data_IF_104943076939
#
_entry.id   IF_104943076939
#
_cell.length_a   1.000
_cell.length_b   1.000
_cell.length_c   1.000
_cell.angle_alpha   90.00
_cell.angle_beta   90.00
_cell.angle_gamma   90.00
#
_symmetry.space_group_name_H-M   'P 1'
#
loop_
_entity.id
_entity.type
_entity.pdbx_description
1 polymer ?
2 non-polymer ?
3 non-polymer ?
4 water ?
#
# COMPACT_ATOMS: atom_id res chain seq x y z
N UNK A 54 0.48 11.30 -26.14
CA UNK A 54 -0.21 10.08 -26.55
C UNK A 54 0.55 8.82 -26.13
N UNK A 55 1.87 8.83 -26.31
CA UNK A 55 2.68 7.67 -25.95
C UNK A 55 2.56 7.36 -24.47
N UNK A 56 2.66 8.38 -23.61
CA UNK A 56 2.54 8.14 -22.18
C UNK A 56 1.11 7.84 -21.75
N UNK A 57 0.11 8.29 -22.52
CA UNK A 57 -1.27 7.91 -22.23
C UNK A 57 -1.50 6.42 -22.48
N UNK A 58 -0.77 5.83 -23.44
CA UNK A 58 -0.98 4.45 -23.82
C UNK A 58 0.00 3.47 -23.18
N UNK A 59 1.11 3.95 -22.60
CA UNK A 59 2.19 3.07 -22.17
C UNK A 59 1.72 2.08 -21.10
N UNK A 60 1.03 2.58 -20.07
CA UNK A 60 0.67 1.71 -18.95
C UNK A 60 -0.25 0.58 -19.39
N UNK A 61 -1.18 0.88 -20.30
CA UNK A 61 -2.12 -0.14 -20.74
C UNK A 61 -1.51 -1.09 -21.76
N UNK A 62 -0.47 -0.66 -22.47
CA UNK A 62 0.06 -1.44 -23.58
C UNK A 62 1.33 -2.22 -23.30
N UNK A 63 1.96 -2.01 -22.13
CA UNK A 63 3.24 -2.62 -21.83
C UNK A 63 3.16 -3.58 -20.65
N UNK A 64 4.01 -4.60 -20.60
CA UNK A 64 4.10 -5.41 -19.39
C UNK A 64 4.82 -4.65 -18.28
N UNK A 65 4.53 -5.06 -17.05
CA UNK A 65 5.31 -4.61 -15.91
C UNK A 65 6.76 -5.10 -16.03
N UNK A 66 7.64 -4.44 -15.30
CA UNK A 66 9.02 -4.91 -15.15
C UNK A 66 9.02 -6.04 -14.12
N UNK A 67 9.08 -7.29 -14.61
CA UNK A 67 9.02 -8.45 -13.72
C UNK A 67 10.26 -8.57 -12.84
N UNK A 68 11.35 -7.88 -13.19
CA UNK A 68 12.58 -7.91 -12.41
C UNK A 68 12.65 -6.80 -11.36
N UNK A 69 11.58 -6.03 -11.17
CA UNK A 69 11.59 -4.97 -10.16
C UNK A 69 11.72 -5.58 -8.77
N UNK A 70 12.48 -4.90 -7.91
CA UNK A 70 12.77 -5.40 -6.58
C UNK A 70 12.05 -4.60 -5.51
N UNK A 71 11.78 -5.19 -4.34
CA UNK A 71 12.02 -6.60 -3.93
C UNK A 71 11.25 -7.59 -4.80
N UNK A 72 10.07 -7.14 -5.18
CA UNK A 72 9.13 -7.82 -6.07
C UNK A 72 8.45 -6.74 -6.87
N UNK A 73 7.78 -7.09 -7.98
CA UNK A 73 6.94 -6.11 -8.67
C UNK A 73 5.87 -5.57 -7.73
N UNK A 74 5.48 -4.31 -7.96
CA UNK A 74 4.45 -3.69 -7.14
C UNK A 74 4.93 -2.59 -6.18
N UNK A 75 6.18 -2.17 -6.27
CA UNK A 75 6.69 -1.08 -5.42
C UNK A 75 7.24 0.03 -6.30
N UNK A 76 8.24 -0.30 -7.12
CA UNK A 76 8.86 0.68 -8.00
C UNK A 76 8.13 0.75 -9.35
N UNK A 77 8.58 1.68 -10.19
CA UNK A 77 7.93 1.91 -11.46
C UNK A 77 6.68 2.75 -11.31
N UNK A 78 6.02 3.01 -12.43
CA UNK A 78 4.76 3.71 -12.39
C UNK A 78 3.69 2.79 -11.80
N UNK A 79 2.88 3.34 -10.91
CA UNK A 79 1.81 2.56 -10.31
C UNK A 79 0.65 2.44 -11.29
N UNK A 80 0.17 1.23 -11.53
CA UNK A 80 -0.99 1.05 -12.42
C UNK A 80 -2.24 1.69 -11.83
N UNK A 81 -3.22 1.89 -12.72
CA UNK A 81 -4.46 2.56 -12.33
C UNK A 81 -5.33 1.75 -11.37
N UNK A 82 -5.22 0.41 -11.37
CA UNK A 82 -6.09 -0.42 -10.54
C UNK A 82 -5.26 -1.33 -9.65
N UNK A 83 -5.83 -1.65 -8.49
CA UNK A 83 -5.21 -2.59 -7.55
C UNK A 83 -6.30 -3.48 -6.96
N UNK A 84 -5.91 -4.70 -6.62
CA UNK A 84 -6.73 -5.59 -5.82
C UNK A 84 -5.84 -6.08 -4.71
N UNK A 85 -6.18 -5.75 -3.47
CA UNK A 85 -5.43 -6.16 -2.29
C UNK A 85 -6.20 -7.28 -1.63
N UNK A 86 -5.58 -8.45 -1.48
CA UNK A 86 -6.26 -9.60 -0.91
C UNK A 86 -5.44 -10.13 0.25
N UNK A 87 -6.09 -10.28 1.41
CA UNK A 87 -5.49 -10.86 2.59
C UNK A 87 -6.06 -12.25 2.81
N UNK A 88 -5.18 -13.24 3.01
CA UNK A 88 -5.58 -14.63 3.16
C UNK A 88 -5.14 -15.15 4.52
N UNK A 89 -5.91 -16.10 5.05
CA UNK A 89 -5.50 -16.88 6.19
C UNK A 89 -5.30 -18.33 5.76
N UNK A 90 -4.34 -19.01 6.37
CA UNK A 90 -4.28 -20.45 6.18
C UNK A 90 -5.60 -21.06 6.61
N UNK A 91 -6.06 -22.04 5.84
CA UNK A 91 -7.34 -22.65 6.12
C UNK A 91 -7.32 -23.34 7.47
N UNK A 92 -8.48 -23.38 8.14
CA UNK A 92 -8.51 -24.03 9.44
C UNK A 92 -8.15 -25.50 9.34
N UNK A 93 -8.39 -26.10 8.17
CA UNK A 93 -8.13 -27.53 7.98
C UNK A 93 -6.65 -27.87 7.88
N UNK A 94 -5.75 -26.90 7.73
CA UNK A 94 -4.32 -27.20 7.60
C UNK A 94 -3.55 -26.89 8.88
N UNK A 95 -4.24 -26.61 9.99
CA UNK A 95 -3.61 -26.17 11.22
C UNK A 95 -3.55 -27.26 12.30
N UNK A 96 -3.53 -28.54 11.91
CA UNK A 96 -3.32 -29.60 12.91
C UNK A 96 -2.11 -29.31 13.77
N UNK A 97 -1.00 -28.96 13.13
CA UNK A 97 0.23 -28.66 13.84
C UNK A 97 1.03 -27.71 12.96
N UNK A 98 2.17 -27.26 13.49
CA UNK A 98 3.00 -26.33 12.75
C UNK A 98 3.55 -26.94 11.47
N UNK A 99 3.66 -28.27 11.40
CA UNK A 99 4.15 -28.92 10.20
C UNK A 99 3.12 -28.94 9.09
N UNK A 100 1.86 -29.24 9.40
CA UNK A 100 0.85 -29.19 8.35
C UNK A 100 0.63 -27.76 7.89
N UNK A 101 0.76 -26.79 8.79
CA UNK A 101 0.62 -25.39 8.39
C UNK A 101 1.79 -24.97 7.50
N UNK A 102 3.01 -25.38 7.85
CA UNK A 102 4.15 -25.02 7.03
C UNK A 102 4.06 -25.64 5.64
N UNK A 103 3.60 -26.89 5.54
CA UNK A 103 3.45 -27.53 4.24
C UNK A 103 2.40 -26.81 3.40
N UNK A 104 1.31 -26.38 4.04
CA UNK A 104 0.31 -25.61 3.30
C UNK A 104 0.88 -24.28 2.80
N UNK A 105 1.63 -23.59 3.66
CA UNK A 105 2.24 -22.33 3.27
C UNK A 105 3.19 -22.52 2.10
N UNK A 106 4.00 -23.58 2.13
CA UNK A 106 4.93 -23.84 1.03
C UNK A 106 4.17 -24.11 -0.26
N UNK A 107 3.06 -24.83 -0.17
CA UNK A 107 2.28 -25.17 -1.35
C UNK A 107 1.71 -23.91 -1.99
N UNK A 108 1.08 -23.04 -1.20
CA UNK A 108 0.43 -21.89 -1.81
C UNK A 108 1.45 -20.85 -2.28
N UNK A 109 2.54 -20.66 -1.52
CA UNK A 109 3.53 -19.68 -1.97
C UNK A 109 4.21 -20.11 -3.26
N UNK A 110 4.54 -21.40 -3.40
CA UNK A 110 5.12 -21.86 -4.66
C UNK A 110 4.12 -21.75 -5.81
N UNK A 111 2.85 -22.10 -5.56
CA UNK A 111 1.82 -22.01 -6.59
C UNK A 111 1.65 -20.57 -7.07
N UNK A 112 1.54 -19.64 -6.13
CA UNK A 112 1.39 -18.24 -6.51
C UNK A 112 2.59 -17.75 -7.30
N UNK A 113 3.79 -18.15 -6.89
CA UNK A 113 4.99 -17.69 -7.58
C UNK A 113 5.06 -18.22 -9.01
N UNK A 114 4.72 -19.50 -9.20
CA UNK A 114 4.73 -20.07 -10.53
C UNK A 114 3.70 -19.39 -11.41
N UNK A 115 2.51 -19.14 -10.87
CA UNK A 115 1.47 -18.47 -11.63
C UNK A 115 1.84 -17.02 -11.90
N UNK A 116 2.40 -16.32 -10.90
CA UNK A 116 2.85 -14.95 -11.12
C UNK A 116 3.89 -14.87 -12.24
N UNK A 117 4.84 -15.81 -12.28
CA UNK A 117 5.82 -15.81 -13.36
C UNK A 117 5.15 -15.92 -14.72
N UNK A 118 4.16 -16.81 -14.85
CA UNK A 118 3.45 -16.94 -16.11
C UNK A 118 2.65 -15.69 -16.43
N UNK A 119 2.00 -15.09 -15.42
CA UNK A 119 1.21 -13.89 -15.65
C UNK A 119 2.10 -12.72 -16.06
N UNK A 120 3.25 -12.57 -15.41
CA UNK A 120 4.15 -11.48 -15.78
C UNK A 120 4.66 -11.66 -17.21
N UNK A 121 4.92 -12.90 -17.61
CA UNK A 121 5.54 -13.14 -18.92
C UNK A 121 4.52 -13.16 -20.05
N UNK A 122 3.33 -13.72 -19.83
CA UNK A 122 2.36 -13.94 -20.89
C UNK A 122 0.98 -13.33 -20.62
N UNK A 123 0.67 -12.91 -19.41
CA UNK A 123 -0.65 -12.42 -19.08
C UNK A 123 -1.60 -13.53 -18.70
N UNK A 124 -2.84 -13.17 -18.32
CA UNK A 124 -3.85 -14.22 -18.06
C UNK A 124 -4.09 -15.05 -19.30
N UNK A 125 -4.42 -16.32 -19.07
CA UNK A 125 -4.45 -17.28 -20.15
C UNK A 125 -5.52 -16.92 -21.18
N UNK A 126 -5.43 -17.56 -22.34
CA UNK A 126 -6.58 -17.61 -23.22
C UNK A 126 -7.76 -18.22 -22.46
N UNK A 127 -8.96 -17.89 -22.91
CA UNK A 127 -10.13 -18.38 -22.23
C UNK A 127 -10.45 -17.71 -20.92
N UNK A 128 -9.79 -16.61 -20.60
CA UNK A 128 -10.15 -15.83 -19.42
C UNK A 128 -10.84 -14.54 -19.87
N UNK A 129 -11.26 -13.74 -18.88
CA UNK A 129 -11.86 -12.44 -19.16
C UNK A 129 -10.90 -11.50 -19.88
N UNK A 130 -9.59 -11.75 -19.81
CA UNK A 130 -8.60 -10.84 -20.37
C UNK A 130 -8.10 -11.25 -21.74
N UNK A 131 -8.67 -12.30 -22.34
CA UNK A 131 -8.26 -12.67 -23.69
C UNK A 131 -8.51 -11.51 -24.64
N UNK A 132 -7.52 -11.23 -25.49
CA UNK A 132 -7.61 -10.14 -26.44
C UNK A 132 -7.14 -8.80 -25.92
N UNK A 133 -6.63 -8.75 -24.69
CA UNK A 133 -6.17 -7.50 -24.11
C UNK A 133 -4.65 -7.47 -24.02
N UNK A 134 -4.13 -6.24 -23.99
CA UNK A 134 -2.70 -5.99 -23.85
C UNK A 134 -2.27 -6.30 -22.41
N UNK A 135 -0.97 -6.32 -22.14
CA UNK A 135 -0.52 -6.76 -20.80
C UNK A 135 -0.93 -5.84 -19.67
N UNK A 136 -1.09 -4.55 -19.97
CA UNK A 136 -1.64 -3.58 -19.01
C UNK A 136 -0.87 -3.56 -17.69
N UNK A 137 0.45 -3.70 -17.78
CA UNK A 137 1.34 -3.53 -16.63
C UNK A 137 0.97 -4.44 -15.46
N UNK A 138 0.49 -5.65 -15.75
CA UNK A 138 0.08 -6.57 -14.69
C UNK A 138 1.26 -6.90 -13.79
N UNK A 139 1.05 -6.74 -12.48
CA UNK A 139 2.10 -7.01 -11.50
C UNK A 139 1.52 -7.68 -10.26
N UNK A 140 2.23 -8.68 -9.76
CA UNK A 140 1.81 -9.46 -8.60
C UNK A 140 2.89 -9.39 -7.53
N UNK A 141 2.49 -9.00 -6.31
CA UNK A 141 3.34 -8.93 -5.13
C UNK A 141 2.81 -9.88 -4.06
N UNK A 142 3.72 -10.62 -3.42
CA UNK A 142 3.38 -11.56 -2.36
C UNK A 142 3.96 -11.07 -1.03
N UNK A 143 3.13 -11.06 0.02
CA UNK A 143 3.58 -10.65 1.34
C UNK A 143 3.21 -11.67 2.38
N UNK A 144 3.95 -11.62 3.50
CA UNK A 144 3.84 -12.59 4.59
C UNK A 144 3.56 -11.86 5.89
N UNK A 145 2.54 -12.32 6.62
CA UNK A 145 2.22 -11.72 7.90
C UNK A 145 2.95 -12.37 9.07
N UNK A 146 3.12 -11.58 10.14
CA UNK A 146 3.69 -12.15 11.37
C UNK A 146 2.92 -13.38 11.83
N UNK A 147 1.60 -13.37 11.63
CA UNK A 147 0.77 -14.50 12.06
C UNK A 147 1.10 -15.76 11.28
N UNK A 148 1.52 -15.63 10.03
CA UNK A 148 1.98 -16.80 9.27
C UNK A 148 3.17 -17.44 9.97
N UNK A 149 4.15 -16.61 10.35
CA UNK A 149 5.33 -17.16 11.00
C UNK A 149 4.96 -17.84 12.31
N UNK A 150 4.00 -17.29 13.05
CA UNK A 150 3.54 -17.97 14.25
C UNK A 150 2.94 -19.34 13.91
N UNK A 151 2.10 -19.37 12.87
CA UNK A 151 1.34 -20.58 12.55
C UNK A 151 2.23 -21.71 12.08
N UNK A 152 3.37 -21.40 11.46
CA UNK A 152 4.24 -22.44 10.90
C UNK A 152 5.41 -22.78 11.81
N UNK A 153 5.43 -22.24 13.02
CA UNK A 153 6.49 -22.55 13.95
C UNK A 153 7.77 -21.81 13.70
N UNK A 154 7.69 -20.60 13.14
CA UNK A 154 8.86 -19.82 12.76
C UNK A 154 8.92 -18.48 13.51
N UNK A 155 8.44 -18.46 14.76
CA UNK A 155 8.48 -17.23 15.56
C UNK A 155 9.90 -16.68 15.69
N UNK A 156 10.90 -17.56 15.77
CA UNK A 156 12.28 -17.08 15.89
C UNK A 156 12.82 -16.52 14.59
N UNK A 157 12.06 -16.59 13.49
CA UNK A 157 12.45 -15.96 12.24
C UNK A 157 11.83 -14.58 12.06
N UNK A 158 10.96 -14.16 12.99
CA UNK A 158 10.29 -12.85 12.86
C UNK A 158 11.26 -11.72 13.15
N UNK A 159 11.56 -10.85 12.19
CA UNK A 159 12.38 -9.68 12.51
C UNK A 159 11.63 -8.71 13.43
N UNK A 160 12.39 -7.89 14.14
CA UNK A 160 11.77 -6.87 14.98
C UNK A 160 10.84 -5.97 14.18
N UNK A 161 11.17 -5.69 12.92
CA UNK A 161 10.34 -4.82 12.10
C UNK A 161 8.97 -5.42 11.78
N UNK A 162 8.78 -6.72 11.96
CA UNK A 162 7.49 -7.35 11.74
C UNK A 162 6.64 -7.38 12.99
N UNK A 163 7.04 -6.67 14.04
CA UNK A 163 6.21 -6.58 15.22
C UNK A 163 4.84 -6.00 14.89
N UNK A 164 3.82 -6.48 15.58
CA UNK A 164 2.47 -5.98 15.35
C UNK A 164 2.40 -4.47 15.52
N UNK A 165 1.57 -3.83 14.70
CA UNK A 165 1.38 -2.41 14.83
C UNK A 165 0.68 -2.10 16.16
N UNK A 166 1.01 -0.99 16.82
CA UNK A 166 0.31 -0.63 18.04
C UNK A 166 -1.09 -0.13 17.73
N UNK A 167 -1.91 -0.05 18.77
CA UNK A 167 -3.17 0.66 18.68
C UNK A 167 -2.88 2.16 18.66
N UNK A 168 -3.71 2.90 17.94
CA UNK A 168 -3.63 4.35 17.96
C UNK A 168 -4.95 4.91 18.48
N UNK A 169 -4.87 6.12 19.04
CA UNK A 169 -6.01 6.68 19.77
C UNK A 169 -7.22 6.93 18.88
N UNK A 170 -7.04 7.06 17.57
CA UNK A 170 -8.14 7.32 16.65
C UNK A 170 -8.65 6.07 15.95
N UNK A 171 -8.09 4.89 16.26
CA UNK A 171 -8.51 3.64 15.62
C UNK A 171 -10.01 3.41 15.76
N UNK A 172 -10.63 2.97 14.66
CA UNK A 172 -11.99 2.41 14.66
C UNK A 172 -11.99 1.11 13.84
N UNK A 173 -11.10 0.20 14.20
CA UNK A 173 -10.78 -0.94 13.35
C UNK A 173 -11.79 -2.05 13.49
N UNK A 174 -12.21 -2.61 12.35
CA UNK A 174 -13.03 -3.81 12.34
C UNK A 174 -12.11 -5.03 12.31
N UNK A 175 -12.18 -5.96 13.26
CA UNK A 175 -11.24 -7.09 13.26
C UNK A 175 -11.24 -7.91 11.98
N UNK A 176 -12.39 -8.08 11.32
CA UNK A 176 -12.42 -8.86 10.09
C UNK A 176 -11.72 -8.14 8.93
N UNK A 177 -11.41 -6.86 9.08
CA UNK A 177 -10.69 -6.10 8.07
C UNK A 177 -9.24 -5.88 8.45
N UNK A 178 -8.73 -6.61 9.43
CA UNK A 178 -7.37 -6.42 9.92
C UNK A 178 -6.56 -7.70 9.79
N UNK A 179 -5.25 -7.52 9.56
CA UNK A 179 -4.31 -8.62 9.60
C UNK A 179 -4.46 -9.57 8.43
N UNK A 180 -3.87 -10.75 8.61
CA UNK A 180 -3.87 -11.80 7.60
C UNK A 180 -2.54 -12.52 7.55
N UNK A 181 -2.58 -13.82 7.28
CA UNK A 181 -1.34 -14.60 7.16
C UNK A 181 -0.58 -14.26 5.89
N UNK A 182 -1.29 -13.98 4.79
CA UNK A 182 -0.67 -13.86 3.48
C UNK A 182 -1.33 -12.73 2.72
N UNK A 183 -0.54 -12.08 1.86
CA UNK A 183 -0.98 -10.95 1.04
C UNK A 183 -0.72 -11.20 -0.43
N UNK A 184 -1.72 -10.92 -1.26
CA UNK A 184 -1.48 -10.66 -2.68
C UNK A 184 -1.84 -9.22 -2.97
N UNK A 185 -0.92 -8.48 -3.57
CA UNK A 185 -1.22 -7.19 -4.16
C UNK A 185 -1.15 -7.38 -5.66
N UNK A 186 -2.27 -7.19 -6.35
CA UNK A 186 -2.33 -7.39 -7.78
C UNK A 186 -2.65 -6.04 -8.41
N UNK A 187 -1.85 -5.63 -9.39
CA UNK A 187 -2.05 -4.35 -10.04
C UNK A 187 -2.11 -4.51 -11.54
N UNK A 188 -2.89 -3.64 -12.17
CA UNK A 188 -2.93 -3.58 -13.63
C UNK A 188 -3.58 -2.27 -14.05
N UNK A 189 -3.33 -1.90 -15.31
CA UNK A 189 -3.90 -0.67 -15.87
C UNK A 189 -5.30 -0.90 -16.43
N UNK A 190 -5.78 -2.13 -16.42
CA UNK A 190 -7.08 -2.49 -16.93
C UNK A 190 -7.82 -3.39 -15.96
N UNK A 191 -9.11 -3.13 -15.72
CA UNK A 191 -9.85 -3.89 -14.70
C UNK A 191 -10.15 -5.31 -15.11
N UNK A 192 -10.24 -5.59 -16.42
CA UNK A 192 -10.47 -6.97 -16.83
C UNK A 192 -9.20 -7.80 -16.75
N UNK A 193 -8.05 -7.21 -17.10
CA UNK A 193 -6.78 -7.90 -16.87
C UNK A 193 -6.62 -8.22 -15.39
N UNK A 194 -6.94 -7.25 -14.54
CA UNK A 194 -6.85 -7.45 -13.09
C UNK A 194 -7.79 -8.55 -12.63
N UNK A 195 -9.05 -8.51 -13.09
CA UNK A 195 -10.03 -9.49 -12.65
C UNK A 195 -9.62 -10.89 -13.05
N UNK A 196 -9.08 -11.05 -14.26
CA UNK A 196 -8.68 -12.38 -14.71
C UNK A 196 -7.51 -12.90 -13.91
N UNK A 197 -6.52 -12.05 -13.61
CA UNK A 197 -5.38 -12.49 -12.82
C UNK A 197 -5.78 -12.84 -11.39
N UNK A 198 -6.63 -11.99 -10.79
CA UNK A 198 -7.08 -12.26 -9.43
C UNK A 198 -7.84 -13.58 -9.35
N UNK A 199 -8.68 -13.86 -10.35
CA UNK A 199 -9.43 -15.13 -10.34
C UNK A 199 -8.49 -16.32 -10.37
N UNK A 200 -7.46 -16.28 -11.23
CA UNK A 200 -6.51 -17.38 -11.30
C UNK A 200 -5.74 -17.54 -10.00
N UNK A 201 -5.34 -16.42 -9.40
CA UNK A 201 -4.52 -16.52 -8.20
C UNK A 201 -5.33 -17.02 -7.01
N UNK A 202 -6.58 -16.58 -6.89
CA UNK A 202 -7.43 -17.09 -5.82
C UNK A 202 -7.71 -18.57 -6.04
N UNK A 203 -7.95 -18.98 -7.29
CA UNK A 203 -8.22 -20.39 -7.55
C UNK A 203 -7.06 -21.26 -7.11
N UNK A 204 -5.83 -20.76 -7.25
CA UNK A 204 -4.66 -21.52 -6.87
C UNK A 204 -4.52 -21.67 -5.37
N UNK A 205 -5.30 -20.94 -4.60
CA UNK A 205 -5.16 -20.90 -3.15
C UNK A 205 -6.26 -21.65 -2.42
N UNK A 206 -7.20 -22.28 -3.13
CA UNK A 206 -8.46 -22.68 -2.50
C UNK A 206 -8.29 -23.79 -1.48
N UNK A 207 -7.38 -24.74 -1.71
CA UNK A 207 -7.30 -25.85 -0.77
C UNK A 207 -6.46 -25.55 0.46
N UNK A 208 -5.71 -24.46 0.46
CA UNK A 208 -4.79 -24.16 1.54
C UNK A 208 -5.15 -22.90 2.32
N UNK A 209 -5.97 -22.01 1.76
CA UNK A 209 -6.21 -20.72 2.36
C UNK A 209 -7.66 -20.33 2.18
N UNK A 210 -8.07 -19.29 2.93
CA UNK A 210 -9.36 -18.65 2.77
C UNK A 210 -9.15 -17.14 2.73
N UNK A 211 -9.96 -16.45 1.92
CA UNK A 211 -9.86 -15.00 1.84
C UNK A 211 -10.35 -14.42 3.16
N UNK A 212 -9.48 -13.64 3.82
CA UNK A 212 -9.87 -12.97 5.05
C UNK A 212 -10.60 -11.66 4.76
N UNK A 213 -9.99 -10.81 3.95
CA UNK A 213 -10.64 -9.60 3.46
C UNK A 213 -9.98 -9.21 2.15
N UNK A 214 -10.69 -8.41 1.36
CA UNK A 214 -10.15 -7.97 0.07
C UNK A 214 -10.74 -6.63 -0.28
N UNK A 215 -9.94 -5.81 -0.95
CA UNK A 215 -10.40 -4.49 -1.34
C UNK A 215 -9.81 -4.12 -2.69
N UNK A 216 -10.68 -3.67 -3.60
CA UNK A 216 -10.27 -3.17 -4.90
C UNK A 216 -10.11 -1.65 -4.81
N UNK A 217 -9.09 -1.13 -5.49
CA UNK A 217 -8.82 0.28 -5.48
C UNK A 217 -8.51 0.80 -6.87
N UNK A 218 -8.58 2.13 -7.01
CA UNK A 218 -8.36 2.74 -8.32
C UNK A 218 -7.73 4.11 -8.18
N UNK A 219 -7.05 4.51 -9.24
CA UNK A 219 -6.59 5.86 -9.54
C UNK A 219 -7.16 6.26 -10.88
N UNK A 220 -6.83 7.45 -11.34
CA UNK A 220 -7.17 7.76 -12.72
C UNK A 220 -6.32 6.90 -13.65
N UNK A 221 -6.86 6.68 -14.85
CA UNK A 221 -6.13 5.94 -15.86
C UNK A 221 -5.18 6.87 -16.62
N UNK A 222 -4.05 6.32 -17.04
CA UNK A 222 -3.10 7.13 -17.80
C UNK A 222 -3.76 7.69 -19.05
N UNK A 223 -4.64 6.92 -19.68
CA UNK A 223 -5.26 7.37 -20.93
C UNK A 223 -6.08 8.63 -20.74
N UNK A 224 -6.58 8.90 -19.53
CA UNK A 224 -7.43 10.05 -19.28
C UNK A 224 -6.70 11.24 -18.69
N UNK A 225 -5.38 11.15 -18.52
CA UNK A 225 -4.63 12.25 -17.92
C UNK A 225 -4.33 13.31 -18.98
N UNK A 226 -4.74 14.55 -18.71
CA UNK A 226 -4.31 15.66 -19.56
C UNK A 226 -2.79 15.78 -19.57
N UNK A 227 -2.17 15.62 -18.40
CA UNK A 227 -0.71 15.61 -18.27
C UNK A 227 -0.32 14.29 -17.60
N UNK A 228 0.19 13.33 -18.36
CA UNK A 228 0.39 11.98 -17.79
C UNK A 228 1.42 11.93 -16.68
N UNK A 229 2.31 12.93 -16.57
CA UNK A 229 3.28 12.98 -15.50
C UNK A 229 2.75 13.67 -14.25
N UNK A 230 1.53 14.20 -14.27
CA UNK A 230 1.02 14.92 -13.11
C UNK A 230 0.73 13.97 -11.96
N UNK A 231 0.85 14.50 -10.75
CA UNK A 231 0.56 13.73 -9.55
C UNK A 231 -0.93 13.43 -9.49
N UNK A 232 -1.32 12.21 -9.08
CA UNK A 232 -2.76 11.87 -9.00
C UNK A 232 -3.46 12.65 -7.91
N UNK A 233 -4.79 12.63 -7.97
CA UNK A 233 -5.65 13.18 -6.92
C UNK A 233 -6.43 12.08 -6.22
N UNK A 234 -6.89 12.36 -5.00
CA UNK A 234 -7.69 11.42 -4.25
C UNK A 234 -9.16 11.86 -4.29
N UNK A 235 -10.01 11.14 -3.54
CA UNK A 235 -11.45 11.40 -3.60
C UNK A 235 -11.85 12.69 -2.89
N UNK A 236 -10.96 13.25 -2.08
CA UNK A 236 -11.17 14.58 -1.52
C UNK A 236 -10.75 15.68 -2.49
N UNK A 237 -10.27 15.32 -3.68
CA UNK A 237 -9.83 16.26 -4.68
C UNK A 237 -8.41 16.75 -4.52
N UNK A 238 -7.67 16.19 -3.56
CA UNK A 238 -6.34 16.68 -3.22
C UNK A 238 -5.28 16.01 -4.07
N UNK A 239 -4.26 16.78 -4.45
CA UNK A 239 -3.09 16.21 -5.09
C UNK A 239 -2.37 15.33 -4.09
N UNK A 240 -2.07 14.10 -4.48
CA UNK A 240 -1.70 13.04 -3.54
C UNK A 240 -0.42 12.36 -4.02
N UNK A 241 0.70 12.64 -3.33
CA UNK A 241 1.95 11.95 -3.60
C UNK A 241 3.17 12.84 -3.69
N UNK A 242 2.97 14.15 -3.58
CA UNK A 242 4.03 15.12 -3.85
C UNK A 242 5.32 14.84 -3.08
N UNK A 243 5.21 14.56 -1.77
CA UNK A 243 6.39 14.48 -0.93
C UNK A 243 7.05 13.11 -0.91
N UNK A 244 6.57 12.17 -1.71
CA UNK A 244 7.23 10.87 -1.80
C UNK A 244 8.69 11.04 -2.26
N UNK A 245 9.61 10.23 -1.75
CA UNK A 245 10.96 10.22 -2.30
C UNK A 245 10.95 9.75 -3.75
N UNK A 246 11.76 10.42 -4.58
CA UNK A 246 11.86 10.07 -5.99
C UNK A 246 12.54 8.71 -6.16
N UNK A 247 12.07 7.94 -7.14
CA UNK A 247 12.53 6.56 -7.26
C UNK A 247 13.98 6.46 -7.73
N UNK A 248 14.47 7.47 -8.47
CA UNK A 248 15.86 7.43 -8.95
C UNK A 248 16.83 8.05 -7.95
N UNK A 249 16.46 8.08 -6.68
CA UNK A 249 17.12 8.83 -5.62
C UNK A 249 17.60 7.85 -4.56
N UNK A 250 18.80 8.08 -4.00
CA UNK A 250 19.25 7.22 -2.92
C UNK A 250 18.31 7.27 -1.71
N UNK A 251 17.58 8.38 -1.55
CA UNK A 251 16.60 8.46 -0.47
C UNK A 251 15.52 7.40 -0.60
N UNK A 252 15.17 7.01 -1.82
CA UNK A 252 14.11 6.01 -1.98
C UNK A 252 14.52 4.68 -1.35
N UNK A 253 15.70 4.17 -1.71
CA UNK A 253 16.14 2.90 -1.15
C UNK A 253 16.33 2.99 0.36
N UNK A 254 16.86 4.13 0.85
CA UNK A 254 17.01 4.30 2.29
C UNK A 254 15.65 4.24 2.99
N UNK A 255 14.61 4.74 2.33
CA UNK A 255 13.29 4.80 2.93
C UNK A 255 12.59 3.44 2.89
N UNK A 256 12.76 2.69 1.80
CA UNK A 256 11.89 1.54 1.50
C UNK A 256 12.52 0.21 1.92
N UNK A 257 13.83 0.09 1.87
CA UNK A 257 14.49 -1.21 1.97
C UNK A 257 14.83 -1.56 3.42
N UNK A 258 14.53 -2.81 3.81
CA UNK A 258 14.87 -3.27 5.15
C UNK A 258 16.36 -3.14 5.41
N UNK A 259 16.71 -2.83 6.65
CA UNK A 259 18.11 -2.80 7.04
C UNK A 259 18.65 -4.23 7.13
N UNK A 260 19.87 -4.41 6.60
CA UNK A 260 20.50 -5.72 6.58
C UNK A 260 20.52 -6.35 7.97
N UNK A 261 20.11 -7.60 8.05
CA UNK A 261 19.93 -8.26 9.33
C UNK A 261 21.27 -8.55 9.97
N UNK A 262 21.33 -8.36 11.28
CA UNK A 262 22.49 -8.86 12.03
C UNK A 262 22.28 -10.29 12.51
N UNK A 263 21.03 -10.72 12.64
CA UNK A 263 20.71 -12.10 13.01
C UNK A 263 20.44 -12.87 11.73
N UNK A 264 21.19 -13.92 11.42
CA UNK A 264 20.93 -14.64 10.16
C UNK A 264 19.55 -15.24 10.10
N UNK A 265 18.89 -15.45 11.25
CA UNK A 265 17.52 -15.97 11.23
C UNK A 265 16.56 -14.98 10.61
N UNK A 266 16.93 -13.70 10.55
CA UNK A 266 16.09 -12.65 10.00
C UNK A 266 16.54 -12.20 8.63
N UNK A 267 17.60 -12.78 8.08
CA UNK A 267 18.18 -12.34 6.82
C UNK A 267 17.27 -12.62 5.64
N UNK A 268 16.24 -13.45 5.81
CA UNK A 268 15.31 -13.68 4.71
C UNK A 268 14.62 -12.39 4.27
N UNK A 269 14.62 -11.35 5.12
CA UNK A 269 14.06 -10.07 4.71
C UNK A 269 15.10 -9.10 4.13
N UNK A 270 16.37 -9.49 4.01
CA UNK A 270 17.35 -8.60 3.41
C UNK A 270 16.93 -8.23 1.99
N UNK A 271 16.96 -6.93 1.69
CA UNK A 271 16.51 -6.43 0.40
C UNK A 271 15.00 -6.32 0.25
N UNK A 272 14.23 -6.72 1.25
CA UNK A 272 12.78 -6.64 1.20
C UNK A 272 12.27 -5.31 1.74
N UNK A 273 10.94 -5.22 1.82
CA UNK A 273 10.30 -4.02 2.36
C UNK A 273 9.10 -4.44 3.17
N UNK A 274 8.64 -3.55 4.05
CA UNK A 274 7.44 -3.77 4.85
C UNK A 274 6.33 -2.86 4.36
N UNK A 275 5.14 -3.44 4.18
CA UNK A 275 3.96 -2.73 3.72
C UNK A 275 2.99 -2.58 4.88
N UNK A 276 2.58 -1.35 5.16
CA UNK A 276 1.44 -1.06 6.04
C UNK A 276 0.25 -0.70 5.18
N UNK A 277 -0.87 -1.41 5.37
CA UNK A 277 -2.13 -1.10 4.71
C UNK A 277 -3.09 -0.52 5.75
N UNK A 278 -3.77 0.57 5.40
CA UNK A 278 -4.85 1.10 6.22
C UNK A 278 -6.04 1.39 5.34
N UNK A 279 -7.20 0.90 5.74
CA UNK A 279 -8.45 1.20 5.07
C UNK A 279 -9.05 2.41 5.76
N UNK A 280 -8.99 3.56 5.11
CA UNK A 280 -9.33 4.84 5.74
C UNK A 280 -10.57 5.40 5.05
N UNK A 281 -11.71 5.35 5.74
CA UNK A 281 -12.94 5.91 5.17
C UNK A 281 -12.85 7.44 5.23
N UNK A 282 -13.25 8.08 4.14
CA UNK A 282 -13.34 9.54 4.09
C UNK A 282 -14.77 9.97 4.36
N UNK A 283 -14.92 11.00 5.18
CA UNK A 283 -16.23 11.59 5.50
C UNK A 283 -16.54 12.63 4.43
N UNK A 284 -16.91 12.15 3.24
CA UNK A 284 -17.01 13.02 2.08
C UNK A 284 -18.21 13.97 2.17
N UNK A 285 -19.29 13.58 2.84
CA UNK A 285 -20.42 14.50 2.98
C UNK A 285 -20.04 15.70 3.86
N UNK A 286 -19.30 15.44 4.95
CA UNK A 286 -18.81 16.53 5.78
C UNK A 286 -17.79 17.38 5.03
N UNK A 287 -16.90 16.72 4.29
CA UNK A 287 -15.89 17.43 3.51
C UNK A 287 -16.54 18.37 2.50
N UNK A 288 -17.64 17.94 1.88
CA UNK A 288 -18.34 18.75 0.91
C UNK A 288 -18.83 20.06 1.51
N UNK A 289 -19.04 20.11 2.83
CA UNK A 289 -19.50 21.33 3.47
C UNK A 289 -18.44 22.40 3.64
N UNK A 290 -17.16 22.07 3.45
CA UNK A 290 -16.09 23.04 3.65
C UNK A 290 -15.85 23.84 2.38
N UNK A 291 -15.62 25.15 2.53
CA UNK A 291 -15.18 25.86 1.35
C UNK A 291 -13.71 25.55 1.07
N UNK A 292 -13.23 26.03 -0.07
CA UNK A 292 -11.88 25.69 -0.51
C UNK A 292 -10.82 26.17 0.47
N UNK A 293 -10.84 27.42 0.96
CA UNK A 293 -9.82 27.82 1.93
C UNK A 293 -9.80 26.94 3.17
N UNK A 294 -10.98 26.50 3.63
CA UNK A 294 -11.03 25.63 4.79
C UNK A 294 -10.43 24.26 4.49
N UNK A 295 -10.70 23.72 3.30
CA UNK A 295 -10.07 22.46 2.91
C UNK A 295 -8.55 22.60 2.89
N UNK A 296 -8.06 23.72 2.37
CA UNK A 296 -6.62 23.91 2.25
C UNK A 296 -5.98 24.10 3.63
N UNK A 297 -6.71 24.70 4.58
CA UNK A 297 -6.19 24.85 5.94
C UNK A 297 -6.06 23.50 6.64
N UNK A 298 -7.00 22.58 6.37
CA UNK A 298 -6.91 21.23 6.94
C UNK A 298 -5.65 20.52 6.47
N UNK A 299 -5.33 20.64 5.18
CA UNK A 299 -4.22 19.89 4.60
C UNK A 299 -2.87 20.60 4.76
N UNK A 300 -2.83 21.89 4.43
CA UNK A 300 -1.58 22.62 4.37
C UNK A 300 -1.07 22.84 2.95
N UNK A 301 -1.79 22.37 1.95
CA UNK A 301 -1.45 22.57 0.55
C UNK A 301 -2.70 22.98 -0.22
N UNK A 302 -2.46 23.69 -1.32
CA UNK A 302 -3.53 24.27 -2.12
C UNK A 302 -4.23 23.21 -2.97
N UNK A 303 -5.52 23.42 -3.18
CA UNK A 303 -6.29 22.45 -3.94
C UNK A 303 -6.01 22.54 -5.44
N UNK A 304 -5.83 23.76 -5.98
CA UNK A 304 -5.61 23.85 -7.42
C UNK A 304 -4.18 23.47 -7.80
N UNK A 305 -3.18 24.05 -7.14
CA UNK A 305 -1.79 23.86 -7.54
C UNK A 305 -1.06 22.77 -6.75
N UNK A 306 -1.59 22.38 -5.59
CA UNK A 306 -0.83 21.53 -4.69
C UNK A 306 0.33 22.21 -3.99
N UNK A 307 0.50 23.51 -4.17
CA UNK A 307 1.60 24.20 -3.50
C UNK A 307 1.36 24.26 -2.00
N UNK A 308 2.41 24.29 -1.19
CA UNK A 308 2.25 24.65 0.22
C UNK A 308 1.57 26.01 0.31
N UNK A 309 0.88 26.26 1.42
CA UNK A 309 0.08 27.49 1.52
C UNK A 309 0.93 28.73 1.29
N UNK A 310 2.19 28.72 1.69
CA UNK A 310 3.04 29.88 1.47
C UNK A 310 3.82 29.88 0.18
N UNK A 311 3.64 28.85 -0.67
CA UNK A 311 4.37 28.72 -1.90
C UNK A 311 3.53 29.01 -3.13
N UNK A 312 4.12 28.71 -4.30
CA UNK A 312 3.50 29.01 -5.58
C UNK A 312 3.39 27.81 -6.51
N UNK A 313 4.12 26.73 -6.25
CA UNK A 313 4.22 25.59 -7.13
C UNK A 313 4.16 24.32 -6.28
N UNK A 314 3.65 23.23 -6.88
CA UNK A 314 3.53 21.97 -6.15
C UNK A 314 4.83 21.59 -5.46
N UNK A 315 5.95 21.80 -6.14
CA UNK A 315 7.25 21.35 -5.67
C UNK A 315 7.95 22.34 -4.74
N UNK A 316 7.33 23.47 -4.42
CA UNK A 316 7.91 24.36 -3.43
C UNK A 316 7.96 23.68 -2.07
N UNK A 317 8.99 23.95 -1.28
CA UNK A 317 9.09 23.28 0.03
C UNK A 317 8.03 23.75 1.01
N UNK A 318 7.60 22.82 1.85
CA UNK A 318 6.74 23.16 2.99
C UNK A 318 7.65 23.76 4.05
N UNK A 319 7.49 25.05 4.32
CA UNK A 319 8.37 25.75 5.23
C UNK A 319 7.66 25.82 6.59
N UNK A 320 7.98 24.88 7.48
CA UNK A 320 7.26 24.78 8.74
C UNK A 320 7.60 25.91 9.70
N UNK A 321 8.71 26.62 9.48
CA UNK A 321 9.07 27.75 10.33
C UNK A 321 8.49 29.08 9.85
N UNK A 322 7.85 29.11 8.69
CA UNK A 322 7.38 30.37 8.12
C UNK A 322 6.19 30.90 8.92
N UNK A 323 6.17 32.22 9.11
CA UNK A 323 5.11 32.87 9.86
C UNK A 323 4.46 33.95 8.99
N UNK A 324 3.17 34.18 9.22
CA UNK A 324 2.47 35.23 8.48
C UNK A 324 2.64 36.56 9.20
N UNK A 325 1.97 37.60 8.69
CA UNK A 325 2.14 38.93 9.25
C UNK A 325 1.70 39.02 10.70
N UNK A 326 0.83 38.10 11.16
CA UNK A 326 0.37 38.09 12.54
C UNK A 326 1.32 37.36 13.48
N UNK A 327 2.38 36.75 12.98
CA UNK A 327 3.25 35.95 13.79
C UNK A 327 2.83 34.50 13.97
N UNK A 328 1.74 34.08 13.32
CA UNK A 328 1.25 32.72 13.37
C UNK A 328 1.79 31.91 12.20
N UNK A 329 1.83 30.59 12.33
CA UNK A 329 2.40 29.75 11.26
C UNK A 329 1.63 29.86 9.95
N UNK A 330 2.37 29.91 8.85
CA UNK A 330 1.75 29.84 7.53
C UNK A 330 1.10 28.47 7.31
N UNK A 331 1.82 27.42 7.67
CA UNK A 331 1.27 26.06 7.67
C UNK A 331 0.67 25.82 9.06
N UNK A 332 -0.65 25.65 9.18
CA UNK A 332 -1.27 25.58 10.50
C UNK A 332 -0.66 24.52 11.42
N UNK A 333 -0.79 24.78 12.72
CA UNK A 333 -0.25 23.90 13.75
C UNK A 333 -0.83 22.49 13.65
N UNK A 334 -2.06 22.35 13.17
CA UNK A 334 -2.71 21.05 13.05
C UNK A 334 -2.89 20.59 11.61
N UNK A 335 -2.23 21.24 10.65
CA UNK A 335 -2.33 20.82 9.26
C UNK A 335 -1.68 19.46 9.08
N UNK A 336 -2.33 18.62 8.25
CA UNK A 336 -1.84 17.27 8.00
C UNK A 336 -0.39 17.26 7.56
N UNK A 337 -0.02 18.12 6.60
CA UNK A 337 1.35 18.02 6.08
C UNK A 337 2.37 18.51 7.09
N UNK A 338 1.97 19.31 8.08
CA UNK A 338 2.89 19.62 9.17
C UNK A 338 3.15 18.39 10.05
N UNK A 339 2.08 17.76 10.54
CA UNK A 339 2.25 16.67 11.48
C UNK A 339 2.79 15.41 10.83
N UNK A 340 2.62 15.23 9.52
CA UNK A 340 3.14 14.05 8.82
C UNK A 340 4.58 14.23 8.33
N UNK A 341 5.10 15.45 8.35
CA UNK A 341 6.41 15.75 7.78
C UNK A 341 7.50 15.00 8.56
N UNK A 342 8.51 14.45 7.86
CA UNK A 342 9.65 13.86 8.60
C UNK A 342 10.24 14.81 9.63
N UNK A 343 10.26 16.11 9.36
CA UNK A 343 10.81 17.09 10.31
C UNK A 343 10.06 17.12 11.62
N UNK A 344 8.81 16.69 11.63
CA UNK A 344 7.99 16.65 12.84
C UNK A 344 8.06 15.31 13.54
N UNK A 345 8.86 14.37 13.01
CA UNK A 345 8.83 12.98 13.44
C UNK A 345 10.23 12.40 13.52
N UNK A 346 11.23 13.23 13.85
CA UNK A 346 12.62 12.77 14.00
C UNK A 346 13.10 12.01 12.76
N UNK A 347 12.67 12.45 11.58
CA UNK A 347 13.11 11.91 10.32
C UNK A 347 12.35 10.71 9.80
N UNK A 348 11.29 10.26 10.48
CA UNK A 348 10.52 9.12 10.00
C UNK A 348 9.93 9.43 8.63
N UNK A 349 10.00 8.45 7.74
CA UNK A 349 9.67 8.66 6.34
C UNK A 349 9.15 7.36 5.75
N UNK A 350 8.29 7.47 4.75
CA UNK A 350 7.75 6.29 4.08
C UNK A 350 7.47 6.62 2.62
N UNK A 351 7.23 5.58 1.82
CA UNK A 351 6.84 5.73 0.42
C UNK A 351 5.37 5.33 0.32
N UNK A 352 4.53 6.30 -0.01
CA UNK A 352 3.08 6.09 -0.04
C UNK A 352 2.63 5.77 -1.47
N UNK A 353 1.98 4.61 -1.64
CA UNK A 353 1.59 4.13 -2.96
C UNK A 353 0.15 3.60 -2.83
N UNK A 354 -0.79 4.52 -2.66
CA UNK A 354 -2.15 4.19 -2.31
C UNK A 354 -3.13 4.35 -3.46
N UNK A 355 -4.37 3.97 -3.16
CA UNK A 355 -5.44 3.91 -4.14
C UNK A 355 -6.72 4.40 -3.48
N UNK A 356 -7.66 4.86 -4.29
CA UNK A 356 -8.98 5.17 -3.78
C UNK A 356 -9.84 3.91 -3.78
N UNK A 357 -10.83 3.85 -2.88
CA UNK A 357 -11.79 2.76 -2.94
C UNK A 357 -13.21 3.30 -2.78
N UNK A 358 -14.17 2.52 -3.27
CA UNK A 358 -15.59 2.88 -3.19
C UNK A 358 -16.39 1.60 -3.01
N UNK A 359 -16.88 1.38 -1.78
CA UNK A 359 -17.65 0.19 -1.44
C UNK A 359 -19.14 0.49 -1.32
N UNK A 360 -19.59 1.59 -1.90
CA UNK A 360 -21.02 1.89 -1.94
C UNK A 360 -21.51 2.49 -0.64
N UNK A 361 -22.65 1.98 -0.17
CA UNK A 361 -23.29 2.48 1.04
C UNK A 361 -23.47 1.33 2.01
N UNK A 362 -23.15 1.56 3.28
CA UNK A 362 -23.36 0.58 4.31
C UNK A 362 -24.81 0.57 4.74
N UNK A 363 -25.13 -0.27 5.73
CA UNK A 363 -26.53 -0.45 6.13
C UNK A 363 -27.09 0.79 6.81
N UNK A 364 -26.24 1.62 7.44
CA UNK A 364 -26.70 2.84 8.07
C UNK A 364 -26.79 4.02 7.10
N UNK A 365 -26.58 3.78 5.80
CA UNK A 365 -26.79 4.78 4.78
C UNK A 365 -25.62 5.70 4.51
N UNK A 366 -24.51 5.55 5.21
CA UNK A 366 -23.35 6.40 4.98
C UNK A 366 -22.47 5.79 3.90
N UNK A 367 -21.93 6.64 3.04
CA UNK A 367 -21.04 6.21 1.98
C UNK A 367 -19.80 5.55 2.57
N UNK A 368 -19.40 4.42 2.01
CA UNK A 368 -18.17 3.75 2.41
C UNK A 368 -17.18 3.88 1.24
N UNK A 369 -16.45 4.99 1.22
CA UNK A 369 -15.43 5.25 0.23
C UNK A 369 -14.29 5.95 0.94
N UNK A 370 -13.09 5.87 0.37
CA UNK A 370 -11.98 6.53 1.02
C UNK A 370 -10.64 6.20 0.40
N UNK A 371 -9.63 6.12 1.24
CA UNK A 371 -8.26 5.90 0.81
C UNK A 371 -7.82 4.50 1.23
N UNK A 372 -7.41 3.69 0.25
CA UNK A 372 -6.67 2.46 0.51
C UNK A 372 -5.22 2.90 0.63
N UNK A 373 -4.85 3.23 1.87
CA UNK A 373 -3.51 3.71 2.20
C UNK A 373 -2.54 2.55 2.20
N UNK A 374 -1.41 2.73 1.52
CA UNK A 374 -0.37 1.72 1.48
C UNK A 374 0.97 2.44 1.62
N UNK A 375 1.70 2.13 2.67
CA UNK A 375 3.00 2.75 2.91
C UNK A 375 4.07 1.69 2.96
N UNK A 376 5.16 1.94 2.25
CA UNK A 376 6.32 1.06 2.18
C UNK A 376 7.48 1.67 2.97
N UNK A 377 8.17 0.84 3.75
CA UNK A 377 9.30 1.32 4.54
C UNK A 377 10.17 0.14 4.94
N UNK A 378 11.42 0.44 5.27
CA UNK A 378 12.30 -0.62 5.75
C UNK A 378 12.01 -1.08 7.16
N UNK A 379 11.33 -0.24 7.96
CA UNK A 379 10.97 -0.56 9.33
C UNK A 379 9.80 0.32 9.73
N UNK A 380 8.63 -0.26 10.04
CA UNK A 380 7.50 0.56 10.49
C UNK A 380 7.84 1.46 11.66
N UNK A 381 8.76 1.06 12.53
CA UNK A 381 9.12 1.89 13.69
C UNK A 381 9.80 3.20 13.29
N UNK A 382 10.35 3.29 12.08
CA UNK A 382 10.93 4.55 11.60
C UNK A 382 10.19 5.05 10.35
N UNK A 383 8.94 4.66 10.20
CA UNK A 383 8.11 5.09 9.10
C UNK A 383 6.69 5.33 9.57
N UNK A 384 5.79 4.40 9.24
CA UNK A 384 4.38 4.58 9.54
C UNK A 384 4.11 4.87 11.00
N UNK A 385 4.72 4.10 11.92
CA UNK A 385 4.24 4.11 13.31
C UNK A 385 4.42 5.47 14.00
N UNK A 386 5.60 6.08 14.02
CA UNK A 386 5.70 7.40 14.69
C UNK A 386 4.88 8.47 14.00
N UNK A 387 4.78 8.43 12.66
CA UNK A 387 3.97 9.42 11.96
C UNK A 387 2.50 9.27 12.33
N UNK A 388 1.99 8.03 12.34
CA UNK A 388 0.58 7.84 12.69
C UNK A 388 0.32 8.24 14.14
N UNK A 389 1.29 8.02 15.04
CA UNK A 389 1.12 8.47 16.41
C UNK A 389 1.04 10.00 16.48
N UNK A 390 1.81 10.68 15.63
CA UNK A 390 1.74 12.14 15.57
C UNK A 390 0.37 12.61 15.09
N UNK A 391 -0.14 11.99 14.02
CA UNK A 391 -1.44 12.37 13.50
C UNK A 391 -2.55 12.12 14.52
N UNK A 392 -2.48 10.98 15.21
CA UNK A 392 -3.56 10.59 16.12
C UNK A 392 -3.51 11.39 17.41
N UNK A 393 -2.31 11.63 17.95
CA UNK A 393 -2.18 12.23 19.28
C UNK A 393 -2.05 13.75 19.26
N UNK A 394 -1.55 14.33 18.17
CA UNK A 394 -1.31 15.77 18.12
C UNK A 394 -2.38 16.51 17.33
N UNK A 395 -3.49 15.86 17.02
CA UNK A 395 -4.67 16.57 16.57
C UNK A 395 -4.72 16.97 15.11
N UNK A 396 -4.21 16.12 14.22
CA UNK A 396 -4.36 16.35 12.78
C UNK A 396 -5.77 16.75 12.44
N UNK A 397 -5.90 17.91 11.77
CA UNK A 397 -7.22 18.37 11.35
C UNK A 397 -7.90 17.37 10.44
N UNK A 398 -7.13 16.55 9.73
CA UNK A 398 -7.69 15.52 8.86
C UNK A 398 -8.39 14.42 9.66
N UNK A 399 -8.09 14.28 10.96
CA UNK A 399 -8.81 13.31 11.78
C UNK A 399 -10.33 13.57 11.79
N UNK A 400 -10.75 14.83 11.59
CA UNK A 400 -12.17 15.14 11.62
C UNK A 400 -12.90 14.57 10.41
N UNK A 401 -12.18 14.17 9.37
CA UNK A 401 -12.78 13.76 8.11
C UNK A 401 -12.38 12.35 7.69
N UNK A 402 -11.74 11.59 8.58
CA UNK A 402 -11.27 10.26 8.22
C UNK A 402 -11.48 9.29 9.38
N UNK A 403 -11.60 8.01 9.04
CA UNK A 403 -11.77 6.94 10.03
C UNK A 403 -10.98 5.72 9.59
N UNK A 404 -10.02 5.30 10.41
CA UNK A 404 -9.23 4.11 10.12
C UNK A 404 -10.02 2.88 10.52
N UNK A 405 -10.43 2.07 9.54
CA UNK A 405 -11.31 0.94 9.77
C UNK A 405 -10.70 -0.42 9.45
N UNK A 406 -9.56 -0.48 8.77
CA UNK A 406 -8.84 -1.72 8.58
C UNK A 406 -7.34 -1.45 8.60
N UNK A 407 -6.57 -2.50 8.89
CA UNK A 407 -5.13 -2.34 9.10
C UNK A 407 -4.42 -3.67 8.92
N UNK A 408 -3.24 -3.64 8.30
CA UNK A 408 -2.43 -4.84 8.21
C UNK A 408 -0.98 -4.47 7.97
N UNK A 409 -0.09 -5.34 8.41
CA UNK A 409 1.34 -5.22 8.16
C UNK A 409 1.80 -6.49 7.47
N UNK A 410 2.55 -6.35 6.39
CA UNK A 410 3.09 -7.51 5.67
C UNK A 410 4.56 -7.31 5.37
N UNK A 411 5.32 -8.39 5.51
CA UNK A 411 6.72 -8.45 5.08
C UNK A 411 6.76 -8.89 3.62
N UNK A 412 7.43 -8.10 2.77
CA UNK A 412 7.48 -8.37 1.34
C UNK A 412 8.93 -8.65 0.95
N UNK A 413 9.34 -9.91 0.90
CA UNK A 413 10.75 -10.23 0.68
C UNK A 413 11.16 -10.03 -0.77
N UNK A 414 12.47 -9.95 -0.98
CA UNK A 414 13.02 -9.79 -2.32
C UNK A 414 12.88 -11.07 -3.13
N UNK A 415 12.61 -10.91 -4.42
CA UNK A 415 12.60 -12.03 -5.33
C UNK A 415 14.01 -12.56 -5.54
N UNK A 416 14.11 -13.86 -5.77
CA UNK A 416 15.38 -14.53 -5.97
C UNK A 416 15.27 -15.52 -7.11
N UNK A 417 16.35 -15.68 -7.86
CA UNK A 417 16.35 -16.52 -9.05
C UNK A 417 15.95 -17.95 -8.71
N UNK A 418 14.92 -18.47 -9.39
CA UNK A 418 14.49 -19.83 -9.20
C UNK A 418 13.94 -20.13 -7.81
N UNK A 419 13.51 -19.11 -7.08
CA UNK A 419 12.99 -19.30 -5.74
C UNK A 419 11.71 -18.48 -5.58
N UNK A 420 10.81 -18.94 -4.71
CA UNK A 420 9.58 -18.21 -4.51
C UNK A 420 9.66 -17.35 -3.27
N UNK A 421 8.89 -16.26 -3.21
CA UNK A 421 8.93 -15.38 -2.03
C UNK A 421 8.63 -16.15 -0.75
N UNK A 422 9.54 -16.04 0.21
CA UNK A 422 9.40 -16.73 1.47
C UNK A 422 9.92 -18.15 1.47
N UNK A 423 10.53 -18.60 0.38
CA UNK A 423 11.00 -19.99 0.34
C UNK A 423 12.07 -20.23 1.39
N UNK A 424 12.99 -19.29 1.56
CA UNK A 424 14.09 -19.54 2.48
C UNK A 424 13.65 -19.35 3.92
N UNK A 425 12.45 -18.81 4.11
CA UNK A 425 11.80 -18.82 5.41
C UNK A 425 11.03 -20.12 5.62
N UNK A 426 10.29 -20.58 4.60
CA UNK A 426 9.35 -21.69 4.77
C UNK A 426 9.96 -23.05 4.44
N UNK A 427 11.15 -23.09 3.85
CA UNK A 427 11.84 -24.37 3.61
C UNK A 427 13.25 -24.37 4.17
#
# INVERSE_FOLDING_TARGET
MTGPEPTRTGNASRRRFLAGLGAAALTGAGAGMAAGEAVRPLLPDPGPATDPAAEERLRMAGQPADAAATPQPGITGRAPAFVHVLSFDLADTVRENTGTAREAAATVLRSWAELATRLHEDGPAEGTAATGLLPASLMVTVGLGGSLLQAIGAADRRPDALADLPEFSTDELRPRWCGGDLLLQIGAEDPMVLAAAADELVAASTRTTTVRWALRGFRHTAAAARNPDATPRNLMGQIDGTANPAQDHALFDRTVTAREARDPAHAWMDGGSYLVIRRIRMLLDEWRGLDVPARERVLGRRLDTGAPLGGRKETDPVVLTARDASGRPVIPEDAHVRLANPESNLGARMFRRGYSYDEGWRDDGVRDAGLLFMAWQGDPATGFVPVQRSLADRGDALNRYTRHEGSALFAVPAAARGRYPGQDLVEG
#
